data_IF_310007779244
#
_entry.id   IF_310007779244
#
_cell.length_a   1.000
_cell.length_b   1.000
_cell.length_c   1.000
_cell.angle_alpha   90.00
_cell.angle_beta   90.00
_cell.angle_gamma   90.00
#
_symmetry.space_group_name_H-M   'P 1'
#
loop_
_entity.id
_entity.type
_entity.pdbx_description
1 polymer ?
#
# COMPACT_ATOMS: atom_id res chain seq x y z
N UNK A 1 -23.71 -13.76 28.10
CA UNK A 1 -22.80 -12.41 27.45
C UNK A 1 -22.99 -12.54 26.19
N UNK A 2 -23.81 -11.50 26.00
CA UNK A 2 -23.65 -11.52 24.29
C UNK A 2 -23.00 -9.49 23.75
N UNK A 3 -21.43 -10.64 23.29
CA UNK A 3 -21.16 -9.23 22.55
C UNK A 3 -21.98 -8.84 21.57
N UNK A 4 -22.44 -7.74 21.54
CA UNK A 4 -23.18 -6.94 20.70
C UNK A 4 -22.40 -6.94 19.07
N UNK A 5 -23.08 -6.91 18.39
CA UNK A 5 -21.70 -7.13 16.78
C UNK A 5 -21.51 -5.69 16.81
N UNK A 6 -22.66 -5.33 16.98
CA UNK A 6 -21.75 -3.89 16.74
C UNK A 6 -20.66 -3.09 17.45
N UNK A 7 -20.71 -3.23 18.82
CA UNK A 7 -19.62 -3.36 19.39
C UNK A 7 -18.28 -3.48 19.29
N UNK A 8 -18.41 -5.04 18.46
CA UNK A 8 -17.24 -5.74 17.60
C UNK A 8 -17.10 -4.98 16.42
N UNK A 9 -18.17 -4.37 15.73
CA UNK A 9 -17.76 -4.11 14.47
C UNK A 9 -16.80 -2.57 14.87
N UNK A 10 -17.26 -1.66 15.97
CA UNK A 10 -16.58 -0.29 15.98
C UNK A 10 -15.15 -0.94 16.70
N UNK A 11 -14.74 -2.03 17.52
CA UNK A 11 -13.34 -2.54 17.88
C UNK A 11 -12.38 -2.65 16.96
N UNK A 12 -13.36 -3.65 15.74
CA UNK A 12 -12.48 -3.49 14.92
C UNK A 12 -12.10 -2.45 13.62
N UNK A 13 -12.90 -1.53 13.55
CA UNK A 13 -12.95 -0.18 13.00
C UNK A 13 -11.43 0.88 13.67
N UNK A 14 -11.88 1.21 15.13
CA UNK A 14 -11.27 1.68 16.07
C UNK A 14 -9.83 1.01 15.74
N UNK A 15 -9.39 -0.39 16.01
CA UNK A 15 -8.35 -0.82 15.73
C UNK A 15 -7.37 -0.96 13.88
N UNK A 16 -8.39 -0.79 13.12
CA UNK A 16 -7.73 -0.33 11.56
C UNK A 16 -7.69 1.16 11.59
N UNK A 17 -8.16 2.08 12.35
CA UNK A 17 -7.96 3.16 12.46
C UNK A 17 -7.02 3.73 12.65
N UNK A 18 -6.60 3.03 14.16
CA UNK A 18 -5.51 3.22 15.55
C UNK A 18 -3.76 3.16 13.93
N UNK A 19 -4.22 2.16 13.20
CA UNK A 19 -2.73 1.83 12.47
C UNK A 19 -2.49 3.05 11.27
N UNK A 20 -3.79 3.57 10.76
CA UNK A 20 -4.05 4.64 9.60
C UNK A 20 -3.91 5.80 10.39
N UNK A 21 -2.85 6.72 10.34
CA UNK A 21 -2.63 7.57 10.97
C UNK A 21 -2.68 8.54 9.47
N UNK A 22 -4.41 8.75 9.27
CA UNK A 22 -5.14 9.45 8.50
C UNK A 22 -4.63 10.95 9.02
N UNK A 23 -3.51 11.82 9.21
CA UNK A 23 -4.05 12.73 9.21
C UNK A 23 -3.07 13.69 8.24
N UNK A 24 -3.90 14.28 7.23
CA UNK A 24 -3.92 15.24 6.68
C UNK A 24 -3.66 15.24 5.28
N UNK A 25 -3.74 14.14 4.77
CA UNK A 25 -4.00 14.13 3.00
C UNK A 25 -5.21 13.13 2.62
N UNK A 26 -5.90 13.21 1.77
CA UNK A 26 -6.53 12.06 1.16
C UNK A 26 -5.98 10.73 0.50
N UNK A 27 -4.27 10.49 1.11
CA UNK A 27 -3.32 10.00 -0.04
C UNK A 27 -3.27 8.85 0.90
N UNK A 28 -4.07 7.55 0.17
CA UNK A 28 -4.10 6.41 0.66
C UNK A 28 -2.75 5.84 0.64
N UNK A 29 -2.36 5.61 1.64
CA UNK A 29 -0.99 4.61 1.89
C UNK A 29 -0.70 3.83 0.80
N UNK A 30 0.37 4.25 0.16
CA UNK A 30 0.90 3.29 -0.77
C UNK A 30 0.37 1.40 -0.25
N UNK A 31 1.15 1.64 1.05
CA UNK A 31 1.05 -0.20 1.18
C UNK A 31 -0.67 -0.21 1.68
N UNK A 32 -1.10 -0.02 1.79
CA UNK A 32 -2.86 -0.36 1.31
C UNK A 32 -3.47 -0.31 -0.13
N UNK A 33 -2.91 0.49 -1.26
CA UNK A 33 -2.74 0.34 -2.07
C UNK A 33 -2.29 -1.25 -3.33
N UNK A 34 -0.99 -1.25 -2.39
CA UNK A 34 -0.56 -2.28 -2.94
C UNK A 34 -0.68 -3.86 -1.67
N UNK A 35 -2.18 -4.68 -1.91
CA UNK A 35 -2.15 -5.57 -0.54
C UNK A 35 -1.26 -7.06 -1.44
N UNK A 36 -0.46 -7.56 -0.13
CA UNK A 36 -0.09 -8.77 -1.24
C UNK A 36 -0.32 -9.86 -1.99
N UNK A 37 -1.83 -9.79 -1.84
CA UNK A 37 -2.36 -10.12 -4.34
C UNK A 37 -2.04 -9.20 -5.24
N UNK A 38 -2.09 -8.27 -4.75
CA UNK A 38 -1.35 -7.38 -5.79
C UNK A 38 0.08 -7.40 -6.07
N UNK A 39 0.65 -7.77 -4.71
CA UNK A 39 2.37 -7.73 -5.12
C UNK A 39 2.44 -8.91 -5.72
N UNK A 40 2.31 -10.16 -5.45
CA UNK A 40 2.30 -11.75 -5.99
C UNK A 40 1.71 -11.79 -7.40
N UNK A 41 0.88 -10.81 -7.79
CA UNK A 41 0.56 -10.97 -9.27
C UNK A 41 1.64 -10.25 -10.34
N UNK A 42 1.96 -9.00 -9.87
CA UNK A 42 2.86 -8.26 -10.46
C UNK A 42 4.10 -7.48 -10.64
N UNK A 43 4.17 -8.58 -9.29
CA UNK A 43 6.28 -8.56 -9.20
C UNK A 43 6.82 -9.45 -8.52
N UNK A 44 7.63 -10.07 -8.40
CA UNK A 44 8.26 -11.18 -7.67
C UNK A 44 8.06 -10.83 -6.00
N UNK A 45 7.88 -10.53 -5.53
CA UNK A 45 7.64 -10.15 -4.08
C UNK A 45 6.80 -10.26 -3.34
N UNK A 46 6.49 -10.93 -1.93
CA UNK A 46 5.55 -10.87 -1.18
C UNK A 46 4.01 -9.64 -0.68
N UNK A 47 5.47 -8.72 -0.34
CA UNK A 47 4.41 -7.43 0.19
C UNK A 47 5.16 -6.62 -0.12
N UNK A 48 4.63 -5.14 -0.25
CA UNK A 48 4.96 -4.06 -0.49
C UNK A 48 6.17 -3.38 0.32
N UNK A 49 6.19 -4.27 1.50
CA UNK A 49 7.55 -4.22 2.43
C UNK A 49 8.99 -4.93 1.77
N UNK A 50 8.59 -5.62 1.67
CA UNK A 50 9.69 -6.81 0.84
C UNK A 50 10.15 -6.20 -0.62
N UNK A 51 8.83 -5.46 -0.91
CA UNK A 51 9.97 -4.63 -2.56
C UNK A 51 10.50 -3.72 -2.16
N UNK A 52 10.23 -2.60 -1.07
CA UNK A 52 10.66 -2.02 -0.65
C UNK A 52 12.46 -1.68 -0.20
N UNK A 53 12.46 -3.12 0.61
CA UNK A 53 13.70 -3.69 1.74
C UNK A 53 14.38 -4.08 0.66
N UNK A 54 14.32 -4.34 -0.41
CA UNK A 54 15.21 -5.25 -1.70
C UNK A 54 15.14 -3.27 -2.75
N UNK A 55 14.99 -2.79 -2.32
CA UNK A 55 15.39 -1.67 -2.95
C UNK A 55 17.24 -0.68 -2.58
N UNK A 56 17.34 0.10 -3.25
CA UNK A 56 18.72 0.64 -2.74
C UNK A 56 18.66 1.98 -1.36
N UNK A 57 17.25 2.10 -1.12
CA UNK A 57 16.88 2.98 0.00
C UNK A 57 17.06 2.69 1.10
N UNK A 58 17.05 2.60 1.95
CA UNK A 58 16.61 2.69 3.83
C UNK A 58 15.62 3.28 4.12
N UNK A 59 13.69 2.47 3.82
CA UNK A 59 12.64 3.28 4.04
C UNK A 59 12.19 2.56 5.04
N UNK A 60 12.61 3.23 6.16
CA UNK A 60 11.85 2.78 7.24
C UNK A 60 10.80 3.26 7.71
N UNK A 61 10.28 4.64 7.13
CA UNK A 61 8.81 5.00 7.42
C UNK A 61 8.51 5.70 6.01
N UNK A 62 7.38 6.79 6.25
CA UNK A 62 7.21 7.04 4.99
C UNK A 62 7.39 8.73 5.04
N UNK A 63 7.88 9.02 5.52
CA UNK A 63 9.07 10.23 5.51
C UNK A 63 10.10 9.79 4.72
N UNK A 64 11.15 8.89 4.52
CA UNK A 64 12.10 8.18 4.24
C UNK A 64 11.43 7.85 3.19
N UNK A 65 10.68 7.40 2.45
CA UNK A 65 10.19 7.12 0.99
C UNK A 65 9.59 8.56 0.03
N UNK A 66 9.29 9.30 0.67
CA UNK A 66 9.34 10.84 0.43
C UNK A 66 10.67 11.32 0.21
N UNK A 67 11.41 11.03 0.60
CA UNK A 67 12.86 11.46 0.02
C UNK A 67 13.44 11.52 -0.91
N UNK A 68 12.78 9.85 -1.62
CA UNK A 68 13.13 9.03 -2.58
C UNK A 68 12.83 10.01 -3.82
N UNK A 69 13.76 10.42 -4.43
CA UNK A 69 13.56 11.17 -6.15
C UNK A 69 12.70 10.18 -7.04
N UNK A 70 11.52 10.46 -7.53
CA UNK A 70 10.70 10.03 -8.05
C UNK A 70 10.94 9.44 -9.38
N UNK A 71 11.99 9.75 -10.18
CA UNK A 71 12.23 9.46 -11.39
C UNK A 71 13.30 8.11 -11.30
N UNK A 72 14.38 8.01 -10.20
CA UNK A 72 14.51 6.75 -9.44
C UNK A 72 13.91 6.02 -9.33
N UNK A 73 12.74 6.02 -8.25
CA UNK A 73 11.98 4.95 -8.08
C UNK A 73 11.11 4.75 -8.95
N UNK A 74 10.58 5.56 -10.25
CA UNK A 74 10.06 4.91 -11.10
C UNK A 74 10.55 4.10 -12.48
N UNK A 75 12.48 4.09 -12.16
CA UNK A 75 13.05 3.37 -12.77
C UNK A 75 13.08 2.03 -12.07
N UNK A 76 13.20 1.83 -10.55
CA UNK A 76 13.39 0.93 -9.93
C UNK A 76 11.58 0.68 -10.08
N UNK A 77 10.59 0.25 -10.22
CA UNK A 77 9.23 0.49 -10.75
C UNK A 77 9.56 -0.59 -11.40
N UNK A 78 10.01 0.03 -12.85
CA UNK A 78 9.78 -0.37 -14.26
C UNK A 78 10.66 -1.78 -14.21
N UNK A 79 12.08 -1.85 -13.27
CA UNK A 79 12.70 -2.72 -13.53
C UNK A 79 12.65 -3.95 -12.48
N UNK A 80 11.42 -4.36 -11.47
CA UNK A 80 11.36 -4.94 -10.53
C UNK A 80 9.44 -5.18 -10.60
N UNK A 81 9.15 -4.93 -11.35
CA UNK A 81 7.43 -4.86 -11.44
C UNK A 81 7.13 -4.68 -13.12
N UNK A 82 5.91 -5.16 -13.48
CA UNK A 82 5.31 -5.22 -15.06
C UNK A 82 4.93 -4.18 -15.41
N UNK A 83 5.25 -2.77 -13.97
CA UNK A 83 4.80 -1.17 -14.73
C UNK A 83 5.79 -0.36 -14.92
N UNK A 84 5.44 0.87 -15.60
CA UNK A 84 6.64 1.87 -16.30
C UNK A 84 6.64 2.64 -15.05
N UNK A 85 6.20 3.06 -14.46
CA UNK A 85 6.60 4.16 -13.88
C UNK A 85 5.85 3.93 -12.27
N UNK A 86 6.21 4.57 -11.32
CA UNK A 86 5.03 4.22 -9.98
C UNK A 86 3.68 4.91 -9.99
N UNK A 87 3.12 6.01 -10.97
CA UNK A 87 1.96 6.51 -11.45
C UNK A 87 1.23 5.61 -11.72
N UNK A 88 1.46 4.68 -12.53
CA UNK A 88 1.11 3.52 -13.58
C UNK A 88 0.63 2.03 -12.44
N UNK A 89 2.02 1.70 -11.89
CA UNK A 89 1.25 1.06 -10.23
C UNK A 89 0.42 1.45 -9.65
N UNK A 90 0.19 2.49 -9.24
CA UNK A 90 -0.76 3.13 -8.13
C UNK A 90 -2.44 3.11 -8.74
N UNK A 91 -2.36 3.70 -10.15
CA UNK A 91 -3.39 3.23 -11.01
C UNK A 91 -4.03 2.01 -10.81
N UNK A 92 -3.39 0.97 -11.05
CA UNK A 92 -4.10 -0.13 -11.70
C UNK A 92 -3.98 -1.02 -9.96
N UNK A 93 -3.36 -0.66 -9.41
CA UNK A 93 -3.48 -0.86 -7.80
C UNK A 93 -5.25 -0.29 -7.31
N UNK A 94 -5.19 0.77 -7.27
CA UNK A 94 -6.14 1.68 -6.59
C UNK A 94 -7.56 1.21 -7.76
N UNK A 95 -7.56 0.84 -8.95
CA UNK A 95 -8.53 0.53 -9.57
C UNK A 95 -8.64 -1.36 -8.81
N UNK A 96 -8.11 -1.90 -8.99
CA UNK A 96 -7.90 -3.27 -8.33
C UNK A 96 -8.77 -3.49 -6.86
N UNK A 97 -8.30 -2.21 -6.28
CA UNK A 97 -9.01 -2.08 -4.54
C UNK A 97 -10.08 -1.63 -4.80
N UNK A 98 -10.76 -0.51 -5.39
CA UNK A 98 -11.90 0.18 -5.77
C UNK A 98 -13.08 -1.55 -6.20
N UNK A 99 -12.48 -2.27 -7.17
CA UNK A 99 -13.23 -3.25 -7.53
C UNK A 99 -13.75 -4.24 -6.57
N UNK A 100 -12.62 -4.73 -5.58
CA UNK A 100 -12.57 -5.87 -4.34
C UNK A 100 -13.34 -5.25 -3.13
N UNK A 101 -13.99 -3.43 -2.89
CA UNK A 101 -14.61 -2.68 -2.19
C UNK A 101 -16.37 -3.04 -2.72
N UNK A 102 -16.36 -3.37 -4.11
CA UNK A 102 -17.90 -3.46 -4.48
C UNK A 102 -18.44 -4.63 -4.50
N UNK A 103 -17.69 -5.85 -3.87
CA UNK A 103 -18.26 -7.18 -4.40
C UNK A 103 -18.87 -7.61 -2.71
#
# INVERSE_FOLDING_TARGET
>A
MNIDEDELKEGLIEATEKQLDIHQDNTIPAGMMCPPGFMLTYTEFDTFQDFLDQSPWDVENQQDFREIPGDEFDTYVRQNTEFQDWEHMQEVAGKEYVDRKTD
#
